data_IF_974293620123
#
_entry.id   IF_974293620123
#
_cell.length_a   1.000
_cell.length_b   1.000
_cell.length_c   1.000
_cell.angle_alpha   90.00
_cell.angle_beta   90.00
_cell.angle_gamma   90.00
#
_symmetry.space_group_name_H-M   'P 1'
#
loop_
_entity.id
_entity.type
_entity.pdbx_description
1 polymer ?
#
# COMPACT_ATOMS: atom_id res chain seq x y z
N UNK A 1 25.91 -14.45 -57.34
CA UNK A 1 25.80 -12.97 -56.23
C UNK A 1 23.73 -13.25 -55.61
N UNK A 2 23.57 -13.26 -54.71
CA UNK A 2 22.32 -13.18 -54.31
C UNK A 2 21.96 -12.97 -53.03
N UNK A 3 21.09 -11.18 -52.93
CA UNK A 3 21.12 -10.89 -52.16
C UNK A 3 19.82 -11.14 -51.28
N UNK A 4 20.02 -10.98 -50.22
CA UNK A 4 19.09 -12.07 -49.04
C UNK A 4 18.73 -10.87 -48.63
N UNK A 5 17.34 -10.56 -48.31
CA UNK A 5 16.57 -9.25 -48.19
C UNK A 5 16.81 -10.12 -46.39
N UNK A 6 16.55 -8.75 -45.32
CA UNK A 6 16.24 -9.25 -44.39
C UNK A 6 15.15 -8.84 -43.63
N UNK A 7 14.07 -9.66 -43.53
CA UNK A 7 12.64 -9.36 -43.27
C UNK A 7 12.61 -8.99 -41.69
N UNK A 8 12.32 -8.04 -41.24
CA UNK A 8 12.37 -7.25 -39.51
C UNK A 8 10.85 -7.83 -39.92
N UNK A 9 10.76 -8.46 -39.15
CA UNK A 9 9.02 -8.88 -38.26
C UNK A 9 9.11 -7.56 -37.39
N UNK A 10 8.23 -6.78 -38.09
CA UNK A 10 7.40 -5.46 -36.38
C UNK A 10 6.76 -6.67 -35.76
N UNK A 11 6.93 -6.62 -34.40
CA UNK A 11 6.26 -7.16 -33.60
C UNK A 11 5.70 -6.19 -33.02
N UNK A 12 4.15 -6.06 -33.77
CA UNK A 12 2.95 -5.07 -33.15
C UNK A 12 2.72 -6.38 -31.56
N UNK A 13 3.00 -5.34 -30.73
CA UNK A 13 2.41 -5.53 -29.28
C UNK A 13 1.06 -5.04 -29.38
N UNK A 14 0.04 -6.25 -29.23
CA UNK A 14 -1.20 -5.96 -28.97
C UNK A 14 -1.64 -5.62 -28.06
N UNK A 15 -2.09 -4.34 -27.69
CA UNK A 15 -2.45 -3.33 -26.54
C UNK A 15 -3.87 -4.48 -26.25
N UNK A 16 -3.83 -4.61 -24.99
CA UNK A 16 -4.92 -5.24 -24.25
C UNK A 16 -5.82 -4.19 -24.11
N UNK A 17 -7.63 -4.74 -24.25
CA UNK A 17 -8.37 -3.72 -24.56
C UNK A 17 -8.43 -3.08 -23.04
N UNK A 18 -8.06 -1.55 -22.91
CA UNK A 18 -8.12 -0.65 -21.81
C UNK A 18 -9.35 -0.87 -20.94
N UNK A 19 -9.03 -1.81 -19.45
CA UNK A 19 -10.06 -1.69 -18.62
C UNK A 19 -11.19 -0.38 -18.29
N UNK A 20 -11.84 -0.56 -18.37
CA UNK A 20 -12.85 0.62 -18.35
C UNK A 20 -12.79 1.44 -16.69
N UNK A 21 -12.90 2.54 -17.20
CA UNK A 21 -12.96 3.64 -15.45
C UNK A 21 -14.09 3.04 -14.51
N UNK A 22 -13.93 2.58 -13.59
CA UNK A 22 -15.10 2.47 -12.54
C UNK A 22 -15.77 3.41 -12.35
N UNK A 23 -17.02 3.99 -11.83
CA UNK A 23 -17.53 5.07 -10.72
C UNK A 23 -17.09 4.26 -9.52
N UNK A 24 -16.27 4.78 -8.88
CA UNK A 24 -15.83 4.75 -7.45
C UNK A 24 -15.62 5.88 -6.66
N UNK A 25 -16.01 5.89 -5.78
CA UNK A 25 -16.43 7.09 -4.13
C UNK A 25 -14.59 6.66 -4.03
N UNK A 26 -13.85 7.77 -4.27
CA UNK A 26 -12.46 7.87 -3.78
C UNK A 26 -12.73 8.62 -2.34
N UNK A 27 -12.01 7.66 -1.53
CA UNK A 27 -11.77 8.55 -0.10
C UNK A 27 -10.41 8.48 0.26
N UNK A 28 -10.25 9.18 1.44
CA UNK A 28 -8.98 9.35 1.42
C UNK A 28 -8.26 8.61 2.25
N UNK A 29 -6.62 8.14 1.63
CA UNK A 29 -5.91 7.27 2.19
C UNK A 29 -4.66 7.73 3.46
N UNK A 30 -4.76 6.86 4.11
CA UNK A 30 -3.29 7.43 5.06
C UNK A 30 -2.41 5.87 5.16
N UNK A 31 -1.52 6.02 5.71
CA UNK A 31 -0.46 5.29 5.36
C UNK A 31 0.17 5.30 6.97
N UNK A 32 0.37 4.79 8.19
CA UNK A 32 0.92 4.23 9.35
C UNK A 32 1.74 3.24 9.20
N UNK A 33 3.07 3.89 9.36
CA UNK A 33 4.19 3.67 9.17
C UNK A 33 5.07 3.19 10.65
N UNK A 34 5.29 2.36 11.71
CA UNK A 34 6.18 1.89 12.68
C UNK A 34 7.70 1.64 12.65
N UNK A 35 8.56 2.93 12.84
CA UNK A 35 9.81 3.12 12.06
C UNK A 35 10.69 3.83 13.85
N UNK A 36 12.04 3.46 13.73
CA UNK A 36 12.70 4.83 14.20
C UNK A 36 12.88 5.84 13.31
N UNK A 37 13.44 7.12 14.27
CA UNK A 37 13.04 7.96 13.83
C UNK A 37 14.22 8.61 12.99
N UNK A 38 14.47 9.45 11.98
CA UNK A 38 15.33 9.40 10.88
C UNK A 38 14.48 9.84 9.22
N UNK A 39 14.99 10.01 7.75
CA UNK A 39 15.00 10.00 6.81
C UNK A 39 15.70 8.84 6.42
N UNK A 40 15.11 8.18 4.89
CA UNK A 40 15.57 6.92 4.66
C UNK A 40 15.52 6.99 3.18
N UNK A 41 16.46 5.97 3.04
CA UNK A 41 17.05 6.37 1.50
C UNK A 41 16.10 6.05 0.47
N UNK A 42 14.84 5.50 0.90
CA UNK A 42 13.53 5.48 -0.14
C UNK A 42 12.21 6.66 -0.04
N UNK A 43 12.78 7.52 0.95
CA UNK A 43 11.59 8.60 1.32
C UNK A 43 11.35 9.39 0.05
N UNK A 44 12.00 9.68 -0.59
CA UNK A 44 11.98 10.45 -2.09
C UNK A 44 11.35 9.59 -3.34
N UNK A 45 11.57 8.31 -3.08
CA UNK A 45 10.48 7.61 -3.77
C UNK A 45 9.16 7.23 -3.38
N UNK A 46 8.79 7.61 -2.39
CA UNK A 46 8.00 7.02 -1.50
C UNK A 46 6.80 8.66 -1.83
N UNK A 47 7.57 9.35 -1.88
CA UNK A 47 7.03 11.14 -1.45
C UNK A 47 6.33 10.91 -3.19
N UNK A 48 7.19 10.77 -4.27
CA UNK A 48 6.73 10.56 -5.74
C UNK A 48 5.90 9.84 -6.08
N UNK A 49 5.53 8.81 -4.75
CA UNK A 49 4.33 7.79 -5.36
C UNK A 49 2.87 8.65 -4.71
N UNK A 50 3.43 9.47 -3.43
CA UNK A 50 2.52 9.92 -2.61
C UNK A 50 1.81 11.16 -3.03
N UNK A 51 2.42 11.77 -4.45
CA UNK A 51 2.06 13.23 -4.81
C UNK A 51 1.20 12.45 -6.13
N UNK A 52 1.49 11.66 -6.61
CA UNK A 52 0.90 10.86 -8.00
C UNK A 52 -0.55 10.33 -7.14
N UNK A 53 -0.82 9.95 -6.08
CA UNK A 53 -1.37 9.42 -5.33
C UNK A 53 -2.89 10.59 -4.97
N UNK A 54 -2.15 11.34 -4.83
CA UNK A 54 -3.16 12.89 -3.94
C UNK A 54 -3.10 13.53 -5.47
N UNK A 55 -3.31 12.88 -7.09
CA UNK A 55 -4.26 13.70 -8.09
C UNK A 55 -5.45 12.78 -8.24
N UNK A 56 -5.81 11.78 -7.37
CA UNK A 56 -6.63 10.63 -7.35
C UNK A 56 -7.57 11.15 -5.90
N UNK A 57 -6.78 11.04 -4.97
CA UNK A 57 -7.54 11.28 -3.65
C UNK A 57 -6.85 11.92 -2.27
N UNK A 58 -7.37 12.30 -1.16
CA UNK A 58 -6.13 12.66 -0.62
C UNK A 58 -5.72 11.65 0.08
N UNK A 59 -4.20 11.98 0.07
CA UNK A 59 -2.91 10.65 0.72
C UNK A 59 -1.70 11.20 1.94
N UNK A 60 -1.69 10.63 2.92
CA UNK A 60 -0.60 11.02 4.03
C UNK A 60 -0.23 9.66 4.77
N UNK A 61 1.26 10.35 5.09
CA UNK A 61 1.63 9.16 6.04
C UNK A 61 1.64 9.69 7.43
N UNK A 62 1.85 8.84 8.25
CA UNK A 62 1.57 9.07 9.56
C UNK A 62 3.00 7.98 10.26
N UNK A 63 3.86 8.63 10.53
CA UNK A 63 4.69 7.63 11.53
C UNK A 63 4.55 7.76 13.10
N UNK A 64 4.69 6.46 13.62
CA UNK A 64 4.73 5.63 14.82
C UNK A 64 6.23 5.58 15.38
N UNK A 65 7.08 5.93 16.32
CA UNK A 65 8.06 5.64 16.50
C UNK A 65 8.12 4.06 17.31
N UNK A 66 9.19 3.64 16.57
CA UNK A 66 9.61 2.01 17.38
C UNK A 66 10.01 2.04 18.64
N UNK A 67 9.52 1.31 19.41
CA UNK A 67 9.93 0.49 20.94
C UNK A 67 9.98 2.41 21.39
N UNK A 68 8.62 2.76 21.44
CA UNK A 68 8.73 4.15 22.59
C UNK A 68 8.89 3.96 23.75
N UNK A 69 8.79 3.41 24.33
CA UNK A 69 8.71 2.79 25.92
C UNK A 69 10.17 2.41 26.00
N UNK A 70 11.04 1.73 24.85
CA UNK A 70 12.31 0.92 25.21
C UNK A 70 12.16 -0.22 25.85
N UNK A 71 11.29 -1.26 25.37
CA UNK A 71 11.02 -2.39 26.19
C UNK A 71 11.97 -3.22 25.79
N UNK A 72 12.25 -4.47 25.97
CA UNK A 72 13.31 -5.42 25.92
C UNK A 72 12.44 -6.80 25.54
N UNK A 73 11.43 -6.46 26.26
CA UNK A 73 10.81 -7.77 24.99
C UNK A 73 9.50 -7.97 24.09
N UNK A 74 9.89 -8.78 22.81
CA UNK A 74 9.57 -7.73 21.63
C UNK A 74 7.82 -8.17 22.12
N UNK A 75 7.21 -8.75 22.62
CA UNK A 75 5.70 -8.44 22.94
C UNK A 75 5.04 -7.32 23.23
N UNK A 76 5.68 -6.97 24.23
CA UNK A 76 5.96 -5.47 24.98
C UNK A 76 5.87 -4.48 24.19
N UNK A 77 7.05 -4.68 23.43
CA UNK A 77 7.59 -3.26 22.02
C UNK A 77 6.30 -3.13 21.15
N UNK A 78 5.56 -4.50 20.30
CA UNK A 78 5.06 -4.36 19.61
C UNK A 78 3.80 -3.89 20.17
N UNK A 79 2.81 -4.02 21.91
CA UNK A 79 1.99 -3.61 22.19
C UNK A 79 2.61 -1.97 22.39
N UNK A 80 3.08 -1.64 22.74
CA UNK A 80 3.62 -0.22 22.89
C UNK A 80 3.41 0.79 21.45
N UNK A 81 3.61 -0.20 20.58
CA UNK A 81 3.65 0.23 18.99
C UNK A 81 2.47 0.46 18.49
N UNK A 82 1.64 -0.71 18.98
CA UNK A 82 0.07 -0.70 18.67
C UNK A 82 -0.61 0.55 19.65
N UNK A 83 -0.33 0.71 20.54
CA UNK A 83 -1.10 2.11 21.41
C UNK A 83 -0.93 3.22 20.80
N UNK A 84 0.15 3.33 20.27
CA UNK A 84 0.45 4.37 19.24
C UNK A 84 -0.25 4.20 18.04
N UNK A 85 -0.48 3.38 17.56
CA UNK A 85 -1.05 3.19 16.11
C UNK A 85 -2.44 3.23 16.45
N UNK A 86 -2.99 2.74 17.54
CA UNK A 86 -4.71 3.19 17.59
C UNK A 86 -5.19 4.50 17.93
N UNK A 87 -4.04 5.44 18.51
CA UNK A 87 -4.47 6.89 18.59
C UNK A 87 -5.01 7.43 17.27
N UNK A 88 -4.25 7.09 16.13
CA UNK A 88 -4.07 7.29 15.00
C UNK A 88 -5.64 7.13 14.09
N UNK A 89 -5.87 5.90 14.53
CA UNK A 89 -7.50 5.46 13.89
C UNK A 89 -8.56 5.87 13.99
N UNK A 90 -9.27 5.89 13.43
CA UNK A 90 -10.24 6.89 13.79
C UNK A 90 -11.86 5.44 13.75
N UNK A 91 -12.85 5.81 14.54
CA UNK A 91 -13.85 4.83 14.71
C UNK A 91 -13.99 4.50 13.17
N UNK A 92 -14.68 5.17 11.81
CA UNK A 92 -14.95 4.73 10.87
C UNK A 92 -14.01 5.07 9.29
N UNK A 93 -12.54 4.60 9.58
CA UNK A 93 -11.53 3.82 9.32
C UNK A 93 -11.33 2.71 8.76
N UNK A 94 -11.31 2.56 7.39
CA UNK A 94 -11.39 0.75 7.01
C UNK A 94 -9.68 0.90 7.14
N UNK A 95 -9.58 -0.26 8.47
CA UNK A 95 -8.25 -0.76 8.22
C UNK A 95 -7.29 -1.55 8.17
N UNK A 96 -6.51 -1.46 7.20
CA UNK A 96 -5.92 -2.85 6.30
C UNK A 96 -4.51 -3.14 6.95
N UNK A 97 -4.21 -4.64 7.61
CA UNK A 97 -2.78 -4.58 7.74
C UNK A 97 -1.99 -5.00 6.55
N UNK A 98 -0.31 -4.87 6.62
CA UNK A 98 -0.10 -5.09 5.52
C UNK A 98 0.98 -6.07 6.37
N UNK A 99 0.71 -7.28 6.83
CA UNK A 99 1.66 -8.44 7.30
C UNK A 99 1.81 -9.55 6.53
N UNK A 100 3.04 -10.27 6.12
CA UNK A 100 3.67 -11.17 5.96
C UNK A 100 2.35 -12.41 5.90
N UNK A 101 1.72 -12.67 6.63
CA UNK A 101 0.75 -13.41 6.90
C UNK A 101 -0.75 -13.55 6.61
N UNK A 102 -1.14 -12.14 6.08
CA UNK A 102 -1.99 -11.65 4.99
C UNK A 102 -2.45 -12.25 4.35
N UNK A 103 -4.04 -12.31 3.43
CA UNK A 103 -4.10 -12.82 2.31
C UNK A 103 -3.05 -12.40 0.89
N UNK A 104 -2.92 -13.09 -0.17
CA UNK A 104 -1.78 -12.35 -1.04
C UNK A 104 -3.59 -11.97 -2.37
N UNK A 105 -2.52 -10.46 -2.68
CA UNK A 105 -3.23 -10.02 -3.57
C UNK A 105 -2.61 -9.58 -4.74
N UNK A 106 -3.18 -9.49 -5.94
CA UNK A 106 -2.79 -8.75 -7.24
C UNK A 106 -2.96 -7.54 -6.97
N UNK A 107 -2.43 -6.26 -8.38
CA UNK A 107 -2.75 -5.86 -8.23
C UNK A 107 -4.32 -4.86 -8.56
N UNK A 108 -5.05 -6.00 -9.21
CA UNK A 108 -6.32 -5.73 -9.30
C UNK A 108 -7.19 -6.15 -8.07
N UNK A 109 -6.88 -7.00 -7.47
CA UNK A 109 -7.54 -7.32 -6.16
C UNK A 109 -7.19 -6.11 -5.09
N UNK A 110 -5.61 -5.06 -5.04
CA UNK A 110 -5.65 -4.18 -4.39
C UNK A 110 -6.47 -3.02 -4.79
N UNK A 111 -6.83 -2.87 -6.24
CA UNK A 111 -7.60 -1.45 -6.83
C UNK A 111 -8.96 -2.07 -6.03
N UNK A 112 -9.22 -3.40 -6.33
CA UNK A 112 -10.87 -3.69 -5.51
C UNK A 112 -10.96 -3.20 -4.03
N UNK A 113 -9.63 -3.35 -3.30
CA UNK A 113 -9.71 -2.91 -2.14
C UNK A 113 -9.89 -1.71 -1.73
N UNK A 114 -9.24 -0.85 -2.72
CA UNK A 114 -9.54 0.35 -2.50
C UNK A 114 -10.77 1.06 -3.06
N UNK A 115 -11.15 0.72 -4.05
CA UNK A 115 -13.00 0.57 -4.28
C UNK A 115 -13.70 0.75 -2.99
N UNK A 116 -13.51 -0.87 -2.85
CA UNK A 116 -14.25 -1.66 -1.16
C UNK A 116 -14.65 -0.34 -0.07
N UNK A 117 -13.30 0.66 -0.12
CA UNK A 117 -13.21 1.17 0.86
C UNK A 117 -14.26 2.44 0.81
N UNK A 118 -14.21 3.42 -0.12
CA UNK A 118 -15.12 4.33 -0.56
C UNK A 118 -16.97 3.31 -0.77
N UNK A 119 -16.92 2.36 -1.37
CA UNK A 119 -18.43 1.81 -1.11
C UNK A 119 -18.92 1.83 -0.11
N UNK A 120 -18.19 0.64 1.35
CA UNK A 120 -18.17 0.65 2.42
C UNK A 120 -18.36 2.00 3.17
N UNK A 121 -18.84 2.98 2.78
CA UNK A 121 -19.67 4.25 3.26
C UNK A 121 -18.11 4.87 4.52
N UNK A 122 -16.92 4.57 4.60
CA UNK A 122 -16.34 4.48 5.52
C UNK A 122 -15.46 5.73 4.77
N UNK A 123 -15.06 6.90 6.13
CA UNK A 123 -14.20 8.33 5.91
C UNK A 123 -13.05 8.00 5.38
N UNK A 124 -11.90 7.21 5.70
CA UNK A 124 -10.92 7.16 5.47
C UNK A 124 -10.49 5.58 5.06
N UNK A 125 -9.45 5.03 4.44
CA UNK A 125 -8.51 3.82 4.49
C UNK A 125 -7.56 4.20 4.76
N UNK A 126 -7.29 3.22 5.79
CA UNK A 126 -5.33 3.19 6.66
C UNK A 126 -5.01 2.64 6.62
N UNK A 127 -3.76 1.85 6.02
CA UNK A 127 -3.42 1.02 5.75
C UNK A 127 -2.00 1.37 6.85
N UNK A 128 -1.58 -0.19 7.97
CA UNK A 128 -0.93 0.46 8.65
C UNK A 128 0.51 -0.50 8.25
N UNK A 129 1.66 -0.32 8.40
CA UNK A 129 2.85 -1.01 8.63
C UNK A 129 3.48 -1.05 9.52
N UNK A 130 3.45 -2.31 10.11
CA UNK A 130 3.89 -2.54 11.68
C UNK A 130 5.54 -2.38 11.97
N UNK A 131 5.63 -2.84 13.17
CA UNK A 131 7.30 -2.51 13.48
C UNK A 131 7.70 -4.19 12.98
N UNK A 132 9.48 -4.23 13.58
CA UNK A 132 9.98 -5.62 13.58
C UNK A 132 9.07 -6.84 14.06
N UNK A 133 8.44 -6.75 14.94
CA UNK A 133 7.94 -7.99 15.79
C UNK A 133 5.96 -8.02 15.03
N UNK A 134 5.94 -7.25 14.01
CA UNK A 134 4.36 -7.11 13.69
C UNK A 134 3.87 -5.86 14.26
N UNK A 135 2.14 -6.77 14.15
CA UNK A 135 1.47 -5.45 14.91
C UNK A 135 0.87 -5.76 16.26
N UNK A 136 -0.01 -4.88 17.39
CA UNK A 136 -0.21 -4.57 18.36
C UNK A 136 -1.55 -5.24 18.10
N UNK A 137 -1.89 -6.45 19.97
CA UNK A 137 -3.45 -7.17 19.33
C UNK A 137 -4.31 -6.14 19.42
N UNK A 138 -4.15 -5.46 19.79
CA UNK A 138 -5.43 -4.09 19.98
C UNK A 138 -5.59 -3.72 18.26
N UNK A 139 -4.12 -3.40 17.30
CA UNK A 139 -4.66 -3.12 16.39
C UNK A 139 -5.19 -4.40 15.37
N UNK A 140 -4.50 -5.58 15.40
CA UNK A 140 -4.91 -6.68 14.64
C UNK A 140 -6.72 -6.88 15.34
N UNK A 141 -6.94 -6.52 16.32
CA UNK A 141 -8.42 -6.86 16.16
C UNK A 141 -9.53 -5.71 15.79
N UNK A 142 -8.85 -4.44 15.91
CA UNK A 142 -9.07 -3.50 14.94
C UNK A 142 -9.34 -3.36 13.60
N UNK A 143 -8.38 -4.43 12.94
CA UNK A 143 -8.05 -4.28 11.61
C UNK A 143 -9.49 -5.11 10.91
N UNK A 144 -10.37 -4.16 9.67
CA UNK A 144 -10.89 -5.01 9.14
C UNK A 144 -9.98 -6.07 8.02
N UNK A 145 -9.16 -5.69 7.30
CA UNK A 145 -8.69 -7.02 6.48
C UNK A 145 -7.27 -7.05 6.48
N UNK A 146 -6.39 -8.34 6.36
CA UNK A 146 -4.96 -8.18 6.30
C UNK A 146 -4.62 -8.53 4.99
N UNK A 147 -3.50 -7.95 4.28
CA UNK A 147 -2.80 -8.35 2.86
C UNK A 147 -1.42 -8.22 3.51
N UNK A 148 -0.86 -9.33 2.31
CA UNK A 148 0.60 -9.39 2.55
C UNK A 148 1.19 -8.42 0.85
N UNK A 149 1.80 -7.82 1.08
CA UNK A 149 2.52 -7.52 -0.26
C UNK A 149 3.40 -8.00 -1.03
N UNK A 150 3.92 -9.05 -0.56
CA UNK A 150 4.99 -9.80 -1.38
C UNK A 150 4.80 -11.47 -0.78
N UNK A 151 5.14 -12.68 -1.66
CA UNK A 151 5.55 -13.52 -0.84
C UNK A 151 7.15 -14.02 0.00
N UNK A 152 7.61 -13.24 -0.41
CA UNK A 152 8.95 -12.83 -0.42
C UNK A 152 9.04 -11.52 1.24
N UNK A 153 9.38 -12.14 2.14
CA UNK A 153 9.64 -11.62 3.46
C UNK A 153 10.22 -9.66 2.72
N UNK A 154 9.45 -8.14 3.48
CA UNK A 154 10.22 -7.85 2.83
C UNK A 154 10.88 -7.04 3.22
N UNK A 155 12.18 -6.10 3.26
CA UNK A 155 12.43 -4.90 4.63
C UNK A 155 11.45 -4.10 4.49
N UNK A 156 11.29 -3.58 5.96
CA UNK A 156 10.00 -2.45 6.32
C UNK A 156 10.48 -1.22 5.38
N UNK A 157 11.64 -1.04 5.09
CA UNK A 157 11.77 0.52 3.65
C UNK A 157 10.91 -0.13 2.35
N UNK A 158 11.24 -1.19 1.97
CA UNK A 158 11.14 -2.09 0.65
C UNK A 158 9.37 -1.74 0.50
N UNK A 159 9.13 -2.47 2.10
CA UNK A 159 7.40 -2.43 2.08
C UNK A 159 6.96 -1.35 1.65
N UNK A 160 7.27 -0.33 2.32
CA UNK A 160 6.85 0.76 2.61
C UNK A 160 6.67 1.33 0.66
N UNK A 161 7.51 1.32 0.35
CA UNK A 161 7.51 1.86 -1.53
C UNK A 161 6.90 1.01 -2.22
N UNK A 162 6.90 -0.27 -1.97
CA UNK A 162 6.02 -1.36 -2.64
C UNK A 162 4.85 -1.30 -2.20
N UNK A 163 3.98 -0.51 -1.49
CA UNK A 163 2.81 -0.42 -0.57
C UNK A 163 2.59 1.13 -1.30
N UNK A 164 2.85 2.10 -1.14
CA UNK A 164 3.40 3.53 -2.00
C UNK A 164 2.76 3.56 -3.46
N UNK A 165 3.48 2.53 -4.21
CA UNK A 165 3.47 1.94 -5.54
C UNK A 165 1.71 1.53 -5.85
N UNK A 166 1.91 0.53 -4.80
CA UNK A 166 0.33 -0.11 -4.99
C UNK A 166 -0.76 0.20 -4.54
N UNK A 167 -0.68 1.18 -3.85
CA UNK A 167 -1.41 2.84 -3.94
C UNK A 167 -2.01 3.26 -5.15
N UNK A 168 -0.69 3.66 -5.62
CA UNK A 168 -0.93 4.66 -6.91
C UNK A 168 -1.47 3.47 -8.15
N UNK A 169 -0.89 2.42 -8.24
CA UNK A 169 -1.48 1.32 -9.29
C UNK A 169 -2.87 0.99 -9.14
N UNK A 170 -2.91 1.22 -7.97
CA UNK A 170 -4.66 0.94 -7.81
C UNK A 170 -5.53 1.74 -8.52
N UNK A 171 -4.91 3.43 -8.14
CA UNK A 171 -6.36 4.64 -8.29
C UNK A 171 -5.60 4.18 -10.37
N UNK A 172 -4.41 3.86 -10.89
CA UNK A 172 -4.50 3.87 -12.10
C UNK A 172 -5.35 2.78 -12.85
N UNK A 173 -5.66 1.44 -12.17
CA UNK A 173 -6.47 0.95 -12.69
C UNK A 173 -8.02 0.88 -12.50
N UNK A 174 -8.27 1.62 -11.05
CA UNK A 174 -9.76 2.12 -11.25
C UNK A 174 -9.92 3.03 -12.29
N UNK A 175 -8.77 4.01 -12.66
CA UNK A 175 -9.04 4.86 -13.48
C UNK A 175 -9.22 5.02 -14.96
N UNK A 176 -8.85 3.35 -15.31
CA UNK A 176 -8.87 2.60 -16.49
C UNK A 176 -7.80 3.35 -17.31
N UNK A 177 -6.55 4.11 -16.50
CA UNK A 177 -5.37 4.71 -17.38
C UNK A 177 -4.07 3.72 -17.33
N UNK A 178 -3.19 4.03 -18.39
CA UNK A 178 -2.42 3.24 -18.93
C UNK A 178 -1.21 2.80 -18.48
N UNK A 179 -1.09 2.86 -17.03
CA UNK A 179 -0.10 2.86 -16.63
C UNK A 179 0.73 0.94 -16.28
N UNK A 180 -0.60 0.41 -15.95
CA UNK A 180 -0.50 -1.31 -15.54
C UNK A 180 -0.29 -1.74 -17.51
N UNK A 181 1.23 -1.98 -17.24
CA UNK A 181 1.94 -3.31 -18.30
C UNK A 181 2.48 -4.11 -17.66
#
# INVERSE_FOLDING_TARGET
MQNRAKSSSVVTASASPGQRARAVRYVPLRVVTVRKGGGDEVDAAVDAYAERCRRYAPFDEKYVKSNPKNAREPERQREHEGERVMKIIQPRDYVILCDERGRDASSEDFADLVAKIGEGGHERGVFVLGGPFGHGSEVVKRANESVRLSKMVLNHRVARLVLAEAMYRAHTILRGEPYHH
#
